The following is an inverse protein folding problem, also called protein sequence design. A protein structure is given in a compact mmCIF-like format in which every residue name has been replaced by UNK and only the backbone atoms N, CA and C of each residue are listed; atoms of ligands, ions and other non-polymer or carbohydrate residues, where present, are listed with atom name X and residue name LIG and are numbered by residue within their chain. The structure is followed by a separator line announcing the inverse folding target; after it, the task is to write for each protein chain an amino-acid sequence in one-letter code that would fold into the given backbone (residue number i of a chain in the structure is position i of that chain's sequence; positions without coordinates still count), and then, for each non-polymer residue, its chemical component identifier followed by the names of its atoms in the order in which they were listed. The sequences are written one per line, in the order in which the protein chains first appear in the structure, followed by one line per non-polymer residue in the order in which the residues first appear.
data_IF_318483751271
#
_entry.id   IF_318483751271
#
_cell.length_a   1.000
_cell.length_b   1.000
_cell.length_c   1.000
_cell.angle_alpha   90.00
_cell.angle_beta   90.00
_cell.angle_gamma   90.00
#
_symmetry.space_group_name_H-M   'P 1'
#
loop_
_entity.id
_entity.type
_entity.pdbx_description
1 polymer ?
#
# COMPACT_ATOMS: atom_id res chain seq x y z
N UNK A 1 0.75 -21.68 -11.15
CA UNK A 1 0.18 -20.13 -10.39
C UNK A 1 -0.49 -20.92 -8.77
N UNK A 2 0.77 -20.44 -8.33
CA UNK A 2 0.25 -20.79 -6.78
C UNK A 2 -0.73 -19.63 -5.84
N UNK A 3 -1.03 -20.59 -4.75
CA UNK A 3 -2.25 -19.57 -4.00
C UNK A 3 -1.98 -18.39 -3.53
N UNK A 4 -0.65 -17.69 -3.44
CA UNK A 4 -0.52 -16.51 -2.81
C UNK A 4 -0.65 -15.43 -4.28
N UNK A 5 0.18 -15.93 -5.52
CA UNK A 5 0.09 -15.20 -6.91
C UNK A 5 -1.22 -14.98 -7.28
N UNK A 6 -2.53 -15.81 -7.09
CA UNK A 6 -3.51 -15.91 -7.54
C UNK A 6 -4.17 -15.20 -6.79
N UNK A 7 -4.04 -15.14 -5.20
CA UNK A 7 -4.67 -14.12 -4.05
C UNK A 7 -4.61 -12.38 -4.34
N UNK A 8 -3.02 -12.11 -4.67
CA UNK A 8 -2.65 -10.99 -5.00
C UNK A 8 -3.04 -10.53 -6.49
N UNK A 9 -3.41 -11.03 -7.28
CA UNK A 9 -3.78 -10.77 -9.02
C UNK A 9 -5.12 -10.62 -8.30
N UNK A 10 -6.08 -11.43 -8.01
CA UNK A 10 -7.41 -11.33 -7.36
C UNK A 10 -7.65 -10.07 -6.80
N UNK A 11 -6.79 -9.47 -5.91
CA UNK A 11 -7.08 -8.48 -4.76
C UNK A 11 -6.41 -7.29 -5.99
N UNK A 12 -5.50 -7.12 -6.57
CA UNK A 12 -5.13 -6.00 -7.63
C UNK A 12 -6.13 -6.02 -8.48
N UNK A 13 -6.58 -6.62 -9.30
CA UNK A 13 -7.84 -6.87 -9.98
C UNK A 13 -8.73 -5.97 -9.92
N UNK A 14 -9.07 -6.40 -8.59
CA UNK A 14 -10.28 -6.14 -8.05
C UNK A 14 -9.92 -4.38 -7.19
N UNK A 15 -8.98 -4.11 -6.62
CA UNK A 15 -8.40 -2.45 -6.75
C UNK A 15 -8.44 -2.36 -7.59
N UNK A 16 -8.27 -2.44 -8.67
CA UNK A 16 -7.81 -1.57 -10.08
C UNK A 16 -8.94 -1.38 -10.88
N UNK A 17 -9.92 -2.06 -10.57
CA UNK A 17 -11.73 -1.83 -10.84
C UNK A 17 -11.93 -0.81 -10.39
N UNK A 18 -12.19 -1.00 -8.99
CA UNK A 18 -12.70 0.10 -8.13
C UNK A 18 -12.07 1.60 -8.20
N UNK A 19 -10.54 1.46 -8.93
CA UNK A 19 -10.07 2.46 -8.87
C UNK A 19 -10.72 3.06 -10.32
N UNK A 20 -10.78 2.39 -11.02
CA UNK A 20 -11.49 2.65 -12.60
C UNK A 20 -12.74 3.67 -12.56
N UNK A 21 -13.82 3.30 -11.32
CA UNK A 21 -15.05 3.49 -10.99
C UNK A 21 -15.05 4.77 -9.56
N UNK A 22 -14.14 5.34 -9.90
CA UNK A 22 -13.98 6.38 -8.81
C UNK A 22 -15.08 7.63 -9.70
N UNK A 23 -16.07 8.21 -8.84
CA UNK A 23 -16.72 9.26 -9.00
C UNK A 23 -15.83 10.43 -9.41
N UNK A 24 -16.10 11.28 -10.34
CA UNK A 24 -15.94 12.32 -10.37
C UNK A 24 -14.13 12.52 -11.02
N UNK A 25 -13.29 13.81 -11.43
CA UNK A 25 -12.52 13.72 -11.67
C UNK A 25 -11.15 13.81 -10.13
N UNK A 26 -11.26 12.79 -9.80
CA UNK A 26 -10.05 13.03 -9.05
C UNK A 26 -8.61 12.78 -9.94
N UNK A 27 -7.35 13.65 -9.52
CA UNK A 27 -6.62 13.85 -10.59
C UNK A 27 -5.72 11.95 -10.69
N UNK A 28 -6.46 12.21 -11.62
CA UNK A 28 -4.93 10.55 -12.09
C UNK A 28 -3.47 11.31 -12.33
N UNK A 29 -2.91 11.37 -11.45
CA UNK A 29 -1.47 12.08 -11.82
C UNK A 29 -1.06 11.25 -12.87
N UNK A 30 -0.43 11.39 -13.50
CA UNK A 30 0.19 10.72 -14.88
C UNK A 30 1.57 9.48 -14.44
N UNK A 31 1.84 9.85 -13.13
CA UNK A 31 2.44 8.42 -12.50
C UNK A 31 1.07 7.19 -12.18
N UNK A 32 -0.14 7.30 -12.53
CA UNK A 32 -1.30 6.29 -11.75
C UNK A 32 -1.77 5.49 -13.36
N UNK A 33 -0.64 4.88 -14.10
CA UNK A 33 -0.74 4.11 -15.37
C UNK A 33 -1.22 2.83 -14.75
N UNK A 34 -1.63 1.88 -15.38
CA UNK A 34 -2.19 0.50 -14.88
C UNK A 34 -0.92 -0.19 -14.34
N UNK A 35 0.12 0.04 -15.17
CA UNK A 35 1.00 -0.77 -14.90
C UNK A 35 1.67 -0.29 -13.82
N UNK A 36 1.83 1.01 -13.63
CA UNK A 36 2.32 1.62 -12.17
C UNK A 36 1.53 0.86 -11.04
N UNK A 37 0.32 1.70 -11.09
CA UNK A 37 -0.67 0.70 -10.41
C UNK A 37 -0.60 -0.78 -9.87
N UNK A 38 -0.32 -1.26 -10.61
CA UNK A 38 -0.40 -3.12 -10.43
C UNK A 38 1.19 -2.71 -10.00
N UNK A 39 1.95 -2.96 -10.54
CA UNK A 39 3.35 -3.05 -9.30
C UNK A 39 3.14 -2.79 -8.09
N UNK A 40 2.95 -1.33 -7.79
CA UNK A 40 2.66 -0.81 -6.53
C UNK A 40 1.83 -1.58 -5.86
N UNK A 41 0.54 -1.74 -6.07
CA UNK A 41 -0.04 -2.48 -5.67
C UNK A 41 0.39 -4.22 -5.11
N UNK A 42 0.75 -4.78 -6.07
CA UNK A 42 1.06 -6.59 -6.19
C UNK A 42 2.75 -6.76 -4.93
N UNK A 43 3.31 -5.46 -5.36
CA UNK A 43 4.58 -5.11 -4.23
C UNK A 43 4.40 -5.18 -2.75
N UNK A 44 3.32 -4.48 -2.73
CA UNK A 44 2.92 -4.46 -1.14
C UNK A 44 2.38 -5.76 -0.67
N UNK A 45 1.45 -6.19 -1.33
CA UNK A 45 0.59 -7.59 -1.30
C UNK A 45 1.44 -8.85 -1.28
N UNK A 46 2.32 -8.95 -2.25
CA UNK A 46 3.44 -9.93 -1.26
C UNK A 46 4.55 -9.81 -0.60
N UNK A 47 3.93 -9.01 0.27
CA UNK A 47 5.22 -8.86 1.48
C UNK A 47 3.83 -9.46 2.87
N UNK A 48 2.45 -9.87 2.06
CA UNK A 48 1.49 -10.11 3.42
C UNK A 48 1.63 -11.76 3.46
N UNK A 49 1.08 -12.31 4.46
CA UNK A 49 0.87 -13.61 4.92
C UNK A 49 -0.46 -13.90 3.97
N UNK A 50 -0.46 -15.20 3.60
CA UNK A 50 -1.48 -15.95 2.83
C UNK A 50 -3.09 -15.27 3.39
N UNK A 51 -2.84 -15.79 4.86
CA UNK A 51 -4.13 -15.41 5.89
C UNK A 51 -4.21 -14.05 5.66
N UNK A 52 -3.88 -12.89 5.40
CA UNK A 52 -3.98 -11.95 5.16
C UNK A 52 -4.37 -11.30 3.86
N UNK A 53 -3.50 -12.39 2.83
CA UNK A 53 -4.44 -12.22 1.04
C UNK A 53 -5.93 -12.64 1.24
N UNK A 54 -5.84 -13.60 1.67
CA UNK A 54 -7.58 -14.66 1.82
C UNK A 54 -8.56 -13.73 2.65
N UNK A 55 -8.09 -13.09 3.40
CA UNK A 55 -9.12 -12.18 4.30
C UNK A 55 -9.64 -10.71 3.48
N UNK A 56 -8.54 -10.28 2.96
CA UNK A 56 -8.26 -9.20 1.74
C UNK A 56 -9.37 -9.51 0.54
N UNK A 57 -8.58 -10.30 0.02
CA UNK A 57 -9.67 -10.85 -1.16
C UNK A 57 -10.83 -10.73 -1.13
N UNK A 58 -11.69 -11.39 0.45
CA UNK A 58 -12.79 -11.53 0.45
C UNK A 58 -13.31 -10.14 0.76
N UNK A 59 -12.99 -9.06 1.41
CA UNK A 59 -13.43 -8.31 1.61
C UNK A 59 -14.07 -6.83 0.72
N UNK A 60 -13.30 -7.29 -0.49
CA UNK A 60 -13.20 -6.77 -1.68
C UNK A 60 -14.10 -7.50 -2.60
N UNK A 61 -14.46 -9.01 -2.37
CA UNK A 61 -15.53 -9.70 -3.05
C UNK A 61 -17.13 -9.12 -2.25
N UNK A 62 -16.66 -9.23 -1.10
CA UNK A 62 -18.08 -8.44 -0.55
C UNK A 62 -18.24 -6.77 -0.68
N UNK A 63 -17.35 -6.53 -0.49
CA UNK A 63 -17.45 -4.78 -0.69
C UNK A 63 -17.69 -4.65 -2.60
N UNK A 64 -18.02 -5.46 -3.47
CA UNK A 64 -17.90 -5.26 -4.62
C UNK A 64 -19.54 -5.38 -4.71
N UNK A 65 -19.81 -7.26 -4.32
CA UNK A 65 -21.42 -7.39 -4.27
C UNK A 65 -21.80 -6.29 -2.76
N UNK A 66 -21.32 -5.53 -2.46
CA UNK A 66 -22.34 -4.48 -1.92
C UNK A 66 -22.77 -2.87 -2.06
N UNK A 67 -21.82 -3.42 -3.56
CA UNK A 67 -21.89 -1.82 -4.03
C UNK A 67 -20.46 -0.58 -3.46
N UNK A 68 -19.67 -1.33 -2.78
CA UNK A 68 -18.81 -0.50 -2.24
C UNK A 68 -17.77 0.12 -3.10
N UNK A 69 -16.96 1.05 -2.92
CA UNK A 69 -15.80 1.33 -3.76
C UNK A 69 -14.95 1.49 -2.48
N UNK A 70 -13.74 0.64 -2.00
CA UNK A 70 -12.71 1.10 -1.52
C UNK A 70 -11.78 2.13 -1.42
N UNK A 71 -11.38 2.30 -2.70
CA UNK A 71 -10.83 3.36 -3.17
C UNK A 71 -11.58 4.61 -3.66
N UNK A 72 -13.13 5.01 -3.42
CA UNK A 72 -13.22 6.03 -3.42
C UNK A 72 -13.94 6.55 -2.04
N UNK A 73 -13.99 5.27 -1.46
CA UNK A 73 -13.93 5.35 0.19
C UNK A 73 -12.31 5.85 0.92
N UNK A 74 -11.64 5.81 0.65
CA UNK A 74 -10.25 5.84 1.01
C UNK A 74 -9.46 7.40 0.62
N UNK A 75 -9.89 8.00 -0.54
CA UNK A 75 -9.87 9.07 -1.24
C UNK A 75 -10.68 10.15 -0.53
N UNK A 76 -12.26 9.99 -0.28
CA UNK A 76 -12.82 10.80 0.56
C UNK A 76 -12.53 10.84 1.90
N UNK A 77 -12.22 9.72 1.97
CA UNK A 77 -11.19 9.67 4.22
C UNK A 77 -10.16 11.04 4.23
N UNK A 78 -9.41 10.63 3.12
CA UNK A 78 -7.98 11.25 2.96
C UNK A 78 -8.52 12.93 2.67
N UNK A 79 -9.77 13.52 2.10
CA UNK A 79 -9.98 14.71 2.09
C UNK A 79 -10.97 15.00 3.23
N UNK A 80 -11.04 13.88 4.09
CA UNK A 80 -12.13 14.34 5.58
C UNK A 80 -13.38 14.85 4.39
N UNK A 81 -14.23 14.24 3.79
CA UNK A 81 -15.71 14.33 3.18
C UNK A 81 -16.44 13.38 3.70
N UNK A 82 -15.97 12.38 4.32
CA UNK A 82 -17.10 11.42 5.10
C UNK A 82 -16.35 11.68 6.46
N UNK A 83 -17.02 10.55 7.23
CA UNK A 83 -16.65 10.44 8.68
C UNK A 83 -15.69 9.14 8.73
N UNK A 84 -14.86 8.62 9.90
CA UNK A 84 -14.16 7.19 9.55
C UNK A 84 -15.38 5.53 9.32
N UNK A 85 -14.63 5.32 8.54
CA UNK A 85 -15.44 3.86 8.60
C UNK A 85 -15.46 2.91 9.15
N UNK A 86 -14.17 3.08 9.81
CA UNK A 86 -13.50 1.70 10.97
C UNK A 86 -12.60 2.45 11.68
N UNK A 87 -13.06 2.21 13.34
CA UNK A 87 -12.55 2.82 14.43
C UNK A 87 -11.97 1.68 15.20
N UNK A 88 -11.37 0.65 14.43
CA UNK A 88 -10.95 -0.69 15.27
C UNK A 88 -9.10 0.32 15.26
N UNK A 89 -9.26 -0.01 17.17
CA UNK A 89 -8.09 0.36 17.88
C UNK A 89 -6.31 -0.42 17.01
N UNK A 90 -6.86 -1.17 16.30
CA UNK A 90 -6.09 -2.16 15.49
C UNK A 90 -4.71 -0.73 14.21
N UNK A 91 -5.89 -0.20 13.41
CA UNK A 91 -5.34 1.20 13.04
C UNK A 91 -4.46 1.57 13.37
N UNK A 92 -4.65 2.18 14.39
CA UNK A 92 -3.56 3.17 15.17
C UNK A 92 -2.14 2.65 15.05
N UNK A 93 -2.52 1.16 15.99
CA UNK A 93 -1.07 0.70 15.75
C UNK A 93 -0.48 -0.14 14.47
N UNK A 94 -0.98 -0.11 13.56
CA UNK A 94 -0.41 -0.50 12.29
C UNK A 94 0.40 0.67 12.02
N UNK A 95 -0.57 1.62 12.22
CA UNK A 95 0.14 2.90 11.46
C UNK A 95 1.32 3.30 12.09
N UNK A 96 1.31 3.59 13.46
CA UNK A 96 2.69 3.14 13.81
C UNK A 96 3.56 2.85 13.83
N UNK A 97 3.53 1.74 13.46
CA UNK A 97 4.64 0.94 12.91
C UNK A 97 5.29 0.99 12.00
N UNK A 98 4.32 1.01 11.04
CA UNK A 98 4.06 1.57 9.13
C UNK A 98 5.03 2.88 9.33
N UNK A 99 4.88 3.64 9.71
CA UNK A 99 5.13 4.99 9.95
C UNK A 99 6.79 5.23 10.50
N UNK A 100 6.74 4.59 11.63
CA UNK A 100 7.98 4.15 11.82
C UNK A 100 9.36 3.81 11.21
N UNK A 101 8.47 2.59 10.20
CA UNK A 101 9.53 2.04 9.21
C UNK A 101 9.91 2.77 8.07
N UNK A 102 8.59 3.61 7.74
CA UNK A 102 8.96 4.43 6.57
C UNK A 102 10.08 6.03 6.69
N UNK A 103 9.98 6.36 8.36
CA UNK A 103 10.85 7.63 8.63
C UNK A 103 12.15 6.80 8.81
N UNK A 104 12.51 5.39 9.01
CA UNK A 104 13.63 5.06 8.78
C UNK A 104 14.34 4.76 7.36
N UNK A 105 13.19 4.64 6.66
CA UNK A 105 13.96 4.72 4.76
C UNK A 105 14.06 5.60 4.57
N UNK A 106 13.35 6.76 4.60
CA UNK A 106 13.17 7.81 3.83
C UNK A 106 14.43 8.92 4.64
N UNK A 107 14.90 8.68 5.90
CA UNK A 107 16.20 9.02 6.18
C UNK A 107 17.39 8.59 5.66
N UNK A 108 17.79 7.15 5.51
CA UNK A 108 18.40 6.11 4.89
C UNK A 108 18.32 6.73 3.32
N UNK A 109 17.23 6.78 2.59
CA UNK A 109 17.09 6.80 1.32
C UNK A 109 16.36 8.04 0.83
N UNK A 110 16.62 9.52 0.70
CA UNK A 110 15.93 10.25 0.83
C UNK A 110 16.13 10.61 -0.83
N UNK A 111 16.79 10.76 -1.75
CA UNK A 111 16.52 10.54 -3.43
C UNK A 111 15.59 9.93 -3.39
N UNK A 112 15.25 8.51 -3.16
CA UNK A 112 14.54 8.14 -3.53
C UNK A 112 13.03 8.54 -2.92
N UNK A 113 12.69 8.71 -1.74
CA UNK A 113 11.79 9.49 -1.42
C UNK A 113 10.86 10.81 -1.56
N UNK A 114 12.12 11.55 -2.17
CA UNK A 114 11.88 13.04 -2.83
C UNK A 114 10.98 12.64 -4.56
N UNK A 115 11.39 11.33 -5.16
CA UNK A 115 10.16 11.63 -6.45
C UNK A 115 9.24 11.38 -6.59
N UNK A 116 8.43 10.37 -5.28
CA UNK A 116 7.23 10.35 -4.59
C UNK A 116 6.66 10.85 -3.79
N UNK A 117 6.94 12.51 -3.62
CA UNK A 117 6.26 13.16 -2.64
C UNK A 117 5.19 14.14 -3.28
N UNK A 118 4.31 13.08 -3.61
CA UNK A 118 2.98 13.87 -3.58
C UNK A 118 1.82 13.82 -2.22
N UNK A 119 2.11 15.04 -1.55
CA UNK A 119 0.86 15.69 -1.05
C UNK A 119 0.37 15.27 0.43
N UNK A 120 -0.13 13.92 0.32
CA UNK A 120 -1.14 13.30 1.90
C UNK A 120 0.13 12.81 2.33
N UNK A 121 0.47 12.81 3.81
CA UNK A 121 0.50 12.84 4.94
C UNK A 121 0.82 10.96 4.70
N UNK A 122 2.24 10.22 4.72
CA UNK A 122 2.02 8.86 5.00
C UNK A 122 1.35 8.26 6.04
N UNK A 123 0.43 8.73 7.21
CA UNK A 123 0.31 8.60 8.10
C UNK A 123 -1.88 8.44 7.49
N UNK A 124 -2.08 9.76 7.10
CA UNK A 124 -3.20 9.87 6.79
C UNK A 124 -3.62 8.77 5.80
N UNK A 125 -3.29 8.70 4.70
CA UNK A 125 -3.23 7.37 3.73
C UNK A 125 -2.94 6.55 3.92
N UNK A 126 -2.52 5.67 4.72
CA UNK A 126 -2.27 4.51 5.13
C UNK A 126 -3.76 4.28 6.16
N UNK A 127 -3.99 5.08 7.14
CA UNK A 127 -5.25 4.88 7.85
C UNK A 127 -6.56 4.73 7.07
N UNK A 128 -6.53 6.13 5.86
CA UNK A 128 -7.49 5.94 5.58
C UNK A 128 -7.93 4.39 4.29
N UNK A 129 -7.09 3.87 4.16
CA UNK A 129 -6.84 2.72 3.60
C UNK A 129 -7.39 1.65 4.11
N UNK A 130 -6.50 1.97 6.01
CA UNK A 130 -7.06 0.67 6.54
C UNK A 130 -8.89 1.06 7.23
N UNK A 131 -9.10 2.18 6.94
CA UNK A 131 -10.55 2.17 7.47
C UNK A 131 -11.49 1.31 6.49
N UNK A 132 -10.86 1.24 5.46
CA UNK A 132 -11.33 0.01 4.39
C UNK A 132 -11.88 -1.38 4.50
N UNK A 133 -11.10 -1.73 5.27
CA UNK A 133 -10.47 -2.91 5.51
C UNK A 133 -11.53 -3.77 6.99
N UNK A 134 -11.84 -5.10 6.18
CA UNK A 134 -12.86 -5.43 7.50
C UNK A 134 -11.77 -5.96 9.03
N UNK A 135 -12.51 -5.99 10.33
CA UNK A 135 -11.94 -6.34 11.65
C UNK A 135 -11.05 -7.29 11.29
N UNK A 136 -11.40 -8.36 10.42
CA UNK A 136 -10.75 -9.88 10.74
C UNK A 136 -9.97 -9.47 9.77
N UNK A 137 -9.70 -8.64 8.78
CA UNK A 137 -8.69 -8.22 7.66
C UNK A 137 -7.34 -7.46 8.97
N UNK A 138 -8.12 -6.60 9.16
CA UNK A 138 -7.02 -5.64 10.18
C UNK A 138 -6.29 -6.49 11.10
N UNK A 139 -6.88 -7.27 11.88
CA UNK A 139 -6.21 -8.19 12.68
C UNK A 139 -5.84 -9.36 12.59
N UNK A 140 -5.18 -9.51 11.11
CA UNK A 140 -4.18 -10.84 10.05
C UNK A 140 -3.30 -9.63 9.40
N UNK A 141 -3.24 -8.56 9.25
CA UNK A 141 -2.34 -7.49 8.94
C UNK A 141 -2.16 -7.08 9.74
N UNK A 142 -2.26 -7.20 11.30
CA UNK A 142 -1.88 -6.54 12.49
C UNK A 142 -0.97 -8.04 13.46
N UNK A 143 -1.36 -8.81 13.03
CA UNK A 143 -0.03 -10.39 12.86
C UNK A 143 1.17 -10.11 12.05
N UNK A 144 0.75 -9.95 10.59
CA UNK A 144 1.88 -9.98 9.93
C UNK A 144 2.88 -8.71 10.10
N UNK A 145 2.48 -7.48 10.40
CA UNK A 145 3.04 -6.24 10.74
C UNK A 145 3.60 -6.59 12.07
N UNK A 146 3.37 -6.84 13.36
CA UNK A 146 3.94 -7.12 14.57
C UNK A 146 4.81 -8.20 14.25
N UNK A 147 4.52 -9.71 13.61
CA UNK A 147 5.60 -10.37 13.49
C UNK A 147 6.74 -10.05 12.41
N UNK A 148 6.70 -9.46 12.03
CA UNK A 148 8.15 -8.66 11.17
C UNK A 148 8.48 -7.62 11.93
N UNK A 149 7.74 -6.87 12.92
CA UNK A 149 8.70 -5.74 13.91
C UNK A 149 9.18 -7.19 14.52
N UNK A 150 8.96 -7.98 15.51
CA UNK A 150 9.92 -9.04 16.40
C UNK A 150 11.04 -9.84 15.92
N UNK A 151 10.85 -10.29 14.13
CA UNK A 151 11.65 -10.35 13.72
C UNK A 151 12.83 -9.63 13.16
N UNK A 152 12.42 -8.15 13.35
CA UNK A 152 14.02 -7.29 13.25
C UNK A 152 13.68 -6.98 11.43
N UNK A 153 12.39 -7.20 10.70
CA UNK A 153 11.70 -7.15 9.19
C UNK A 153 11.26 -5.79 8.89
N UNK A 154 11.64 -5.16 7.84
CA UNK A 154 10.60 -3.82 7.77
C UNK A 154 9.91 -4.08 6.48
N UNK A 155 8.78 -4.62 6.51
CA UNK A 155 7.64 -4.87 5.90
C UNK A 155 7.79 -3.58 4.31
N UNK A 156 7.79 -2.35 4.50
CA UNK A 156 7.38 -1.11 3.95
C UNK A 156 9.21 -1.00 3.45
N UNK A 157 10.11 -1.34 3.64
CA UNK A 157 11.32 -1.94 2.81
C UNK A 157 11.23 -2.85 1.70
N UNK A 158 10.65 -4.26 2.34
CA UNK A 158 10.85 -5.29 1.59
C UNK A 158 9.67 -4.90 0.23
N UNK A 159 9.03 -4.34 0.59
CA UNK A 159 7.80 -3.89 -0.65
C UNK A 159 8.60 -2.84 -1.71
N UNK A 160 9.54 -1.54 -1.10
CA UNK A 160 10.17 -1.09 -2.04
C UNK A 160 11.15 -1.96 -2.41
N UNK A 161 11.62 -2.50 -2.18
CA UNK A 161 12.45 -3.78 -2.91
C UNK A 161 12.25 -4.81 -3.76
N UNK A 162 10.95 -5.38 -3.53
CA UNK A 162 9.98 -5.82 -4.54
C UNK A 162 9.90 -4.80 -5.76
N UNK A 163 9.58 -3.75 -5.49
CA UNK A 163 9.10 -2.50 -6.48
C UNK A 163 10.35 -2.58 -7.27
N UNK A 164 11.40 -2.22 -6.70
CA UNK A 164 12.20 -1.74 -7.80
C UNK A 164 12.78 -2.35 -8.24
N UNK A 165 12.99 -3.93 -7.74
CA UNK A 165 13.62 -5.18 -8.20
C UNK A 165 13.19 -5.40 -9.74
N UNK A 166 11.96 -5.05 -9.81
CA UNK A 166 10.65 -5.20 -11.30
C UNK A 166 11.14 -4.19 -12.36
N UNK A 167 11.99 -3.09 -11.53
CA UNK A 167 12.74 -2.09 -12.90
C UNK A 167 14.13 -2.50 -13.09
N UNK A 168 15.01 -3.34 -12.45
CA UNK A 168 15.99 -4.23 -12.55
C UNK A 168 17.20 -3.56 -11.70
N UNK A 169 16.75 -3.09 -10.58
CA UNK A 169 17.93 -2.45 -9.25
C UNK A 169 17.79 -3.71 -8.23
N UNK A 170 18.90 -4.14 -7.49
CA UNK A 170 19.07 -5.07 -7.15
C UNK A 170 19.23 -4.76 -5.57
N UNK A 171 18.80 -3.35 -5.40
CA UNK A 171 18.95 -2.52 -3.86
C UNK A 171 18.21 -1.45 -4.00
N UNK A 172 17.80 -1.41 -2.63
CA UNK A 172 17.22 0.48 -2.62
C UNK A 172 18.38 1.68 -2.85
N UNK A 173 19.64 0.86 -2.14
CA UNK A 173 20.76 1.37 -2.42
C UNK A 173 21.36 1.89 -3.96
N UNK A 174 21.38 0.70 -4.76
CA UNK A 174 21.68 0.74 -6.34
C UNK A 174 20.60 1.94 -7.12
N UNK A 175 19.92 1.73 -6.60
CA UNK A 175 18.43 3.22 -7.03
C UNK A 175 19.11 4.11 -6.70
N UNK A 176 18.95 4.24 -5.42
CA UNK A 176 19.11 5.81 -4.49
C UNK A 176 20.81 6.37 -5.07
N UNK A 177 21.62 5.50 -5.44
CA UNK A 177 22.85 5.87 -6.21
C UNK A 177 22.57 6.64 -7.54
N UNK A 178 21.74 5.42 -8.05
CA UNK A 178 21.80 5.97 -9.77
C UNK A 178 20.86 7.40 -9.70
N UNK A 179 19.88 7.56 -8.91
CA UNK A 179 19.62 8.83 -8.88
C UNK A 179 20.47 9.92 -8.00
N UNK A 180 21.19 9.84 -7.26
CA UNK A 180 22.40 10.50 -7.33
C UNK A 180 23.24 10.98 -8.11
N UNK A 181 23.26 9.96 -9.42
CA UNK A 181 24.42 10.48 -10.50
C UNK A 181 23.52 11.29 -11.71
N UNK A 182 22.22 11.05 -11.68
CA UNK A 182 21.40 11.75 -12.84
C UNK A 182 21.11 13.11 -11.83
N UNK A 183 20.61 13.44 -11.01
CA UNK A 183 20.68 14.79 -10.40
C UNK A 183 22.33 15.93 -10.33
N UNK A 184 23.51 14.86 -10.66
CA UNK A 184 24.63 15.62 -10.52
C UNK A 184 25.23 16.56 -12.30
N UNK A 185 24.59 15.59 -13.08
CA UNK A 185 24.87 15.88 -14.24
C UNK A 185 23.66 17.17 -15.48
#
# INVERSE_FOLDING_TARGET
MDKRTRLTNQIVNGEYFMFLHIPGQYPTTSQESEAGFRLARASAFECWSEATLASYAQDIAEGMHDGRNFMTEKYARIDNLIPPINTSPLIHKIVAIEVNWQEGLRSKYPRFFKQGAGGSDFATYLRSELETYSDRTLQSYFQDVSRAQEEGRNLAGERYLKMIGRLGYKSIEDYERKLATEQAG
#
